data_IF_425839945690
#
_entry.id   IF_425839945690
#
_cell.length_a   1.000
_cell.length_b   1.000
_cell.length_c   1.000
_cell.angle_alpha   90.00
_cell.angle_beta   90.00
_cell.angle_gamma   90.00
#
_symmetry.space_group_name_H-M   'P 1'
#
loop_
_entity.id
_entity.type
_entity.pdbx_description
1 polymer ?
#
# COMPACT_ATOMS: atom_id res chain seq x y z
N UNK A 1 9.25 29.28 -6.61
CA UNK A 1 10.16 28.21 -6.19
C UNK A 1 8.84 27.35 -6.48
N UNK A 2 8.45 26.28 -7.75
CA UNK A 2 7.07 25.65 -7.23
C UNK A 2 6.83 24.18 -6.33
N UNK A 3 6.28 24.06 -5.89
CA UNK A 3 5.93 23.58 -4.76
C UNK A 3 6.21 21.68 -5.25
N UNK A 4 6.65 20.81 -4.79
CA UNK A 4 6.98 19.80 -5.36
C UNK A 4 5.73 18.79 -5.61
N UNK A 5 5.61 18.24 -6.84
CA UNK A 5 4.23 17.41 -6.95
C UNK A 5 3.90 16.26 -6.07
N UNK A 6 3.08 16.52 -5.37
CA UNK A 6 2.59 15.92 -4.09
C UNK A 6 2.10 14.17 -4.97
N UNK A 7 1.82 14.21 -6.12
CA UNK A 7 1.54 12.67 -6.33
C UNK A 7 2.96 11.81 -7.07
N UNK A 8 4.06 12.62 -7.22
CA UNK A 8 5.24 12.30 -7.11
C UNK A 8 5.66 11.88 -5.43
N UNK A 9 5.82 12.75 -4.97
CA UNK A 9 6.06 12.61 -3.41
C UNK A 9 5.48 10.81 -2.76
N UNK A 10 4.08 11.01 -3.17
CA UNK A 10 3.03 9.98 -2.66
C UNK A 10 3.99 8.66 -3.32
N UNK A 11 4.24 8.73 -4.51
CA UNK A 11 4.65 7.23 -5.12
C UNK A 11 5.72 6.94 -4.66
N UNK A 12 6.86 8.18 -4.30
CA UNK A 12 7.83 8.06 -4.06
C UNK A 12 8.16 7.35 -2.62
N UNK A 13 7.20 7.69 -1.65
CA UNK A 13 6.61 7.16 -0.20
C UNK A 13 6.29 5.91 -0.07
N UNK A 14 5.65 5.63 -1.12
CA UNK A 14 4.88 4.49 -1.33
C UNK A 14 6.21 3.16 -1.33
N UNK A 15 7.22 3.89 -2.49
CA UNK A 15 8.23 2.86 -2.95
C UNK A 15 9.14 2.49 -1.82
N UNK A 16 9.53 3.85 -0.79
CA UNK A 16 10.62 3.44 0.07
C UNK A 16 9.88 2.51 1.32
N UNK A 17 8.28 3.06 1.78
CA UNK A 17 7.92 1.65 2.32
C UNK A 17 7.70 0.29 2.03
N UNK A 18 7.67 0.25 0.75
CA UNK A 18 7.61 -1.10 0.55
C UNK A 18 8.66 -1.97 0.52
N UNK A 19 10.07 -0.87 -0.17
CA UNK A 19 11.36 -1.26 0.03
C UNK A 19 12.05 -2.07 1.44
N UNK A 20 11.49 -1.07 2.53
CA UNK A 20 11.91 -1.32 3.80
C UNK A 20 11.21 -2.46 4.36
N UNK A 21 9.31 -2.78 3.75
CA UNK A 21 8.89 -3.78 4.28
C UNK A 21 9.63 -5.16 3.92
N UNK A 22 10.00 -5.18 2.22
CA UNK A 22 10.42 -6.04 1.63
C UNK A 22 12.01 -6.41 2.23
N UNK A 23 12.68 -5.39 2.73
CA UNK A 23 13.80 -5.96 3.49
C UNK A 23 13.61 -6.07 5.11
N UNK A 24 12.52 -6.41 5.54
CA UNK A 24 12.24 -7.12 6.68
C UNK A 24 12.43 -5.47 7.67
N UNK A 25 12.56 -4.19 7.59
CA UNK A 25 12.68 -3.06 8.25
C UNK A 25 11.42 -2.61 8.45
N UNK A 26 10.52 -3.42 9.49
CA UNK A 26 9.11 -2.66 10.25
C UNK A 26 9.98 -1.11 10.75
N UNK A 27 10.79 -0.87 11.68
CA UNK A 27 11.24 0.00 12.06
C UNK A 27 11.27 1.44 11.47
N UNK A 28 11.90 0.87 10.42
CA UNK A 28 12.01 1.88 8.79
C UNK A 28 11.26 2.39 8.21
N UNK A 29 10.01 1.58 7.58
CA UNK A 29 8.94 1.42 7.27
C UNK A 29 7.83 2.52 7.75
N UNK A 30 7.87 2.03 9.58
CA UNK A 30 7.05 3.11 10.16
C UNK A 30 7.95 4.64 10.52
N UNK A 31 9.23 4.51 9.96
CA UNK A 31 9.70 5.88 9.88
C UNK A 31 9.57 6.57 8.74
N UNK A 32 9.31 6.28 7.56
CA UNK A 32 8.74 6.54 6.54
C UNK A 32 7.61 7.14 7.03
N UNK A 33 6.81 6.60 7.52
CA UNK A 33 5.45 7.16 7.35
C UNK A 33 5.02 8.02 8.68
N UNK A 34 5.69 8.13 9.79
CA UNK A 34 6.09 8.65 10.68
C UNK A 34 6.38 10.89 10.18
N UNK A 35 7.32 10.32 8.86
CA UNK A 35 8.20 11.22 8.45
C UNK A 35 7.08 12.28 7.82
N UNK A 36 5.61 11.85 7.61
CA UNK A 36 4.57 12.56 6.52
C UNK A 36 3.07 12.98 7.74
N UNK A 37 3.63 14.16 8.22
CA UNK A 37 2.74 14.93 8.80
C UNK A 37 0.92 15.38 8.56
N UNK A 38 0.92 15.58 6.92
CA UNK A 38 -0.47 15.55 6.87
C UNK A 38 -0.80 14.93 5.95
N UNK A 39 -2.10 14.77 6.22
CA UNK A 39 -3.29 14.09 6.33
C UNK A 39 -3.42 14.18 4.54
N UNK A 40 -3.42 15.08 3.77
CA UNK A 40 -3.39 15.24 2.33
C UNK A 40 -2.00 14.21 1.30
N UNK A 41 -0.47 14.46 2.38
CA UNK A 41 0.71 13.54 1.73
C UNK A 41 0.33 12.17 1.91
N UNK A 42 -0.51 11.74 3.40
CA UNK A 42 -0.65 10.37 3.38
C UNK A 42 -1.96 9.65 2.59
N UNK A 43 -2.92 10.81 1.87
CA UNK A 43 -3.70 10.10 1.13
C UNK A 43 -3.09 9.82 -0.44
N UNK A 44 -1.87 10.93 -1.01
CA UNK A 44 -1.46 10.36 -1.71
C UNK A 44 -0.10 9.41 -1.81
N UNK A 45 0.18 8.80 -0.48
CA UNK A 45 0.91 7.10 -0.69
C UNK A 45 -0.12 6.32 -0.52
N UNK A 46 -1.15 6.98 0.35
CA UNK A 46 -2.70 5.49 -0.43
C UNK A 46 -3.03 5.28 -1.26
N UNK A 47 -3.01 6.48 -2.42
CA UNK A 47 -3.97 6.36 -3.91
C UNK A 47 -2.70 5.65 -4.79
N UNK A 48 -0.95 5.85 -3.78
CA UNK A 48 -0.22 5.12 -5.01
C UNK A 48 0.00 3.44 -4.57
N UNK A 49 -0.09 3.12 -3.31
CA UNK A 49 -0.67 1.82 -2.72
C UNK A 49 -1.93 1.20 -3.09
N UNK A 50 -3.11 1.53 -3.46
CA UNK A 50 -3.83 1.47 -3.91
C UNK A 50 -4.05 0.97 -5.65
N UNK A 51 -3.26 1.87 -6.09
CA UNK A 51 -3.11 1.62 -7.66
C UNK A 51 -2.31 0.61 -7.97
N UNK A 52 -1.41 0.43 -7.17
CA UNK A 52 -0.26 -0.25 -7.15
C UNK A 52 -1.17 -2.19 -7.04
N UNK A 53 -1.68 -2.24 -5.75
CA UNK A 53 -2.63 -3.31 -4.98
C UNK A 53 -3.74 -4.28 -6.28
N UNK A 54 -4.34 -2.75 -7.53
CA UNK A 54 -5.21 -3.07 -8.17
C UNK A 54 -4.33 -4.02 -9.61
N UNK A 55 -3.32 -3.36 -9.82
CA UNK A 55 -2.70 -3.91 -10.84
C UNK A 55 -1.91 -5.32 -10.61
N UNK A 56 -1.14 -5.74 -9.17
CA UNK A 56 -1.36 -6.88 -8.96
C UNK A 56 -2.49 -7.71 -8.66
N UNK A 57 -3.98 -7.19 -8.01
CA UNK A 57 -4.65 -8.15 -8.08
C UNK A 57 -5.08 -8.84 -9.21
N UNK A 58 -5.19 -7.96 -10.53
CA UNK A 58 -5.10 -8.02 -11.76
C UNK A 58 -4.82 -9.53 -12.44
N UNK A 59 -3.23 -9.88 -12.03
CA UNK A 59 -2.45 -10.72 -12.58
C UNK A 59 -2.61 -12.12 -11.39
N UNK A 60 -3.50 -11.63 -10.71
CA UNK A 60 -3.83 -13.29 -9.79
C UNK A 60 -4.63 -14.14 -10.46
N UNK A 61 -4.56 -15.58 -10.56
CA UNK A 61 -5.81 -16.31 -10.63
C UNK A 61 -7.14 -16.19 -10.24
N UNK A 62 -8.66 -16.61 -10.66
CA UNK A 62 -9.92 -15.75 -10.39
C UNK A 62 -10.26 -16.01 -9.22
N UNK A 63 -10.06 -16.72 -8.15
CA UNK A 63 -10.34 -17.19 -6.97
C UNK A 63 -9.24 -16.11 -5.93
N UNK A 64 -8.22 -16.07 -6.27
CA UNK A 64 -7.47 -15.28 -5.42
C UNK A 64 -7.44 -13.72 -5.85
N UNK A 65 -8.11 -13.09 -7.36
CA UNK A 65 -8.38 -12.31 -6.95
C UNK A 65 -9.78 -11.77 -6.57
N UNK A 66 -11.16 -12.66 -6.36
CA UNK A 66 -11.71 -12.59 -5.81
C UNK A 66 -11.78 -12.12 -4.26
N UNK A 67 -10.87 -13.22 -3.47
CA UNK A 67 -10.32 -12.68 -2.25
C UNK A 67 -9.46 -11.46 -1.81
N UNK A 68 -8.61 -10.86 -2.65
CA UNK A 68 -7.66 -9.55 -2.53
C UNK A 68 -8.94 -8.56 -3.28
N UNK A 69 -9.96 -8.83 -4.09
CA UNK A 69 -11.26 -7.76 -4.03
C UNK A 69 -11.82 -7.51 -2.35
N UNK A 70 -11.57 -8.67 -1.82
CA UNK A 70 -12.64 -8.30 -0.45
C UNK A 70 -11.73 -7.63 0.56
N UNK A 71 -10.65 -8.04 0.99
CA UNK A 71 -9.42 -7.81 1.25
C UNK A 71 -9.25 -5.97 1.00
N UNK A 72 -9.19 -5.76 0.07
CA UNK A 72 -9.34 -4.22 -0.26
C UNK A 72 -10.65 -3.53 -0.36
N UNK A 73 -11.85 -3.75 -0.46
CA UNK A 73 -12.95 -3.44 0.42
C UNK A 73 -12.89 -3.35 1.47
N UNK A 74 -12.43 -3.86 2.57
CA UNK A 74 -12.04 -4.03 3.83
C UNK A 74 -11.57 -2.95 4.57
N UNK A 75 -9.98 -2.89 3.96
CA UNK A 75 -8.98 -1.94 3.95
C UNK A 75 -9.71 -0.71 3.24
N UNK A 76 -10.50 -0.50 2.49
CA UNK A 76 -11.18 0.71 2.19
C UNK A 76 -12.43 1.24 3.71
N UNK A 77 -12.94 0.21 4.05
CA UNK A 77 -13.55 0.77 5.28
C UNK A 77 -12.80 1.04 6.38
N UNK A 78 -11.74 0.74 6.37
CA UNK A 78 -10.81 1.02 7.74
C UNK A 78 -10.35 3.02 7.48
N UNK A 79 -10.09 2.27 6.21
CA UNK A 79 -9.70 4.10 5.64
C UNK A 79 -10.62 5.14 5.95
N UNK A 80 -11.68 5.00 5.15
CA UNK A 80 -13.00 5.72 5.88
C UNK A 80 -13.29 6.39 7.05
N UNK A 81 -13.27 5.59 7.69
CA UNK A 81 -13.52 5.60 9.29
C UNK A 81 -11.81 6.39 9.65
N UNK A 82 -10.52 6.50 9.28
CA UNK A 82 -9.42 7.36 9.45
C UNK A 82 -9.22 8.70 8.77
N UNK A 83 -10.03 8.59 8.16
CA UNK A 83 -9.64 10.03 7.50
C UNK A 83 -9.12 11.01 7.67
N UNK A 84 -9.84 11.60 8.77
CA UNK A 84 -9.07 12.65 9.91
C UNK A 84 -8.34 12.02 10.66
N UNK A 85 -7.52 11.08 10.94
CA UNK A 85 -7.08 10.87 11.89
C UNK A 85 -5.10 10.57 10.83
N UNK A 86 -4.29 11.02 11.42
CA UNK A 86 -3.29 10.74 11.07
C UNK A 86 -2.51 9.47 11.21
N UNK A 87 -2.72 9.32 12.13
CA UNK A 87 -1.71 8.12 13.08
C UNK A 87 -2.64 6.19 12.64
N UNK A 88 -3.62 6.92 12.94
CA UNK A 88 -5.45 5.69 11.96
C UNK A 88 -4.40 5.68 10.26
N UNK A 89 -4.25 6.48 9.71
CA UNK A 89 -3.88 6.48 8.33
C UNK A 89 -2.61 5.97 8.40
N UNK A 90 -1.99 6.41 8.94
CA UNK A 90 -0.05 5.33 8.92
C UNK A 90 -0.39 4.41 9.68
N UNK A 91 -1.20 3.75 10.43
CA UNK A 91 -1.34 2.36 10.77
C UNK A 91 -1.99 1.53 9.34
N UNK A 92 -3.41 2.38 8.79
CA UNK A 92 -3.75 1.80 7.26
C UNK A 92 -2.67 1.26 6.05
N UNK A 93 -1.72 2.34 6.71
CA UNK A 93 -0.92 2.70 5.19
C UNK A 93 -0.03 1.84 5.18
N UNK A 94 0.35 1.20 6.35
CA UNK A 94 1.21 0.28 6.94
C UNK A 94 0.62 -1.20 6.26
N UNK A 95 -0.83 -1.13 6.94
CA UNK A 95 -1.08 -2.38 6.51
C UNK A 95 -1.46 -2.81 5.07
N UNK A 96 -1.75 -1.83 3.95
CA UNK A 96 -1.92 -1.58 2.63
C UNK A 96 -1.02 -2.03 2.20
N UNK A 97 0.67 -1.88 2.72
CA UNK A 97 1.39 -2.12 2.05
C UNK A 97 2.05 -3.43 2.37
N UNK A 98 1.50 -4.08 3.43
CA UNK A 98 1.55 -5.52 3.41
C UNK A 98 0.67 -6.08 2.50
N UNK A 99 -0.49 -5.81 2.55
CA UNK A 99 -1.25 -6.72 1.60
C UNK A 99 -0.51 -6.48 0.50
N UNK A 100 0.01 -5.75 -0.50
CA UNK A 100 0.40 -5.68 -1.07
C UNK A 100 1.51 -6.67 -1.49
N UNK A 101 2.49 -6.44 -0.67
CA UNK A 101 3.24 -7.86 -0.43
C UNK A 101 2.80 -9.30 -0.78
N UNK A 102 1.61 -9.33 0.26
CA UNK A 102 1.39 -10.49 0.22
C UNK A 102 0.95 -10.95 -1.37
N UNK A 103 0.09 -10.28 -2.33
CA UNK A 103 -0.39 -9.99 -3.21
C UNK A 103 0.76 -10.48 -4.38
N UNK A 104 1.82 -9.68 -3.91
CA UNK A 104 3.33 -10.13 -5.38
C UNK A 104 3.44 -11.72 -4.67
N UNK A 105 3.41 -12.04 -3.06
CA UNK A 105 3.71 -13.52 -3.25
C UNK A 105 3.15 -14.86 -3.65
N UNK A 106 1.70 -14.47 -3.30
CA UNK A 106 0.59 -15.43 -4.09
C UNK A 106 0.89 -15.34 -5.55
N UNK A 107 0.98 -13.95 -6.73
CA UNK A 107 1.97 -14.03 -8.34
C UNK A 107 2.37 -14.80 -8.11
N UNK A 108 3.56 -14.80 -7.68
CA UNK A 108 4.85 -15.65 -7.47
C UNK A 108 4.68 -17.46 -7.32
N UNK A 109 3.95 -17.19 -6.64
CA UNK A 109 3.62 -18.78 -6.09
C UNK A 109 2.69 -19.23 -7.16
N UNK A 110 1.49 -18.40 -7.81
CA UNK A 110 0.68 -19.10 -9.30
C UNK A 110 1.92 -19.26 -10.44
N UNK A 111 2.51 -18.32 -10.67
CA UNK A 111 3.72 -18.37 -11.86
C UNK A 111 4.47 -19.58 -11.67
N UNK A 112 4.83 -19.96 -10.41
CA UNK A 112 5.94 -21.41 -10.34
C UNK A 112 4.72 -22.43 -10.51
N UNK A 113 3.48 -22.54 -10.24
CA UNK A 113 2.32 -23.61 -10.62
C UNK A 113 2.49 -23.59 -12.16
N UNK A 114 2.14 -22.42 -13.08
CA UNK A 114 1.88 -22.53 -14.28
C UNK A 114 3.14 -23.14 -15.46
N UNK A 115 4.21 -22.80 -14.96
CA UNK A 115 5.82 -23.04 -15.56
C UNK A 115 5.82 -24.50 -15.36
#
# INVERSE_FOLDING_TARGET
MSSPDPTALGRERADQLLARLEDGDGPGADAVLAGVDEVRDLVYVGAALTSRARSEARALPPAQRAQANTRQLNLGTVRDAARDDPAALRVWLRRSAEELLLLRSLKAAADRIAG
#
